data_IF_660146389149
#
_entry.id   IF_660146389149
#
_cell.length_a   1.000
_cell.length_b   1.000
_cell.length_c   1.000
_cell.angle_alpha   90.00
_cell.angle_beta   90.00
_cell.angle_gamma   90.00
#
_symmetry.space_group_name_H-M   'P 1'
#
loop_
_entity.id
_entity.type
_entity.pdbx_description
1 polymer ?
#
# COMPACT_ATOMS: atom_id res chain seq x y z
N UNK A 1 30.06 -14.76 3.92
CA UNK A 1 30.67 -13.60 4.63
C UNK A 1 30.25 -12.28 4.10
N UNK A 2 29.75 -11.73 4.98
CA UNK A 2 29.10 -10.34 4.82
C UNK A 2 30.52 -9.22 4.33
N UNK A 3 29.94 -8.72 2.83
CA UNK A 3 31.02 -7.57 2.31
C UNK A 3 30.87 -6.82 3.52
N UNK A 4 32.24 -6.15 3.99
CA UNK A 4 32.28 -5.27 5.09
C UNK A 4 32.09 -3.84 3.89
N UNK A 5 31.08 -2.88 4.29
CA UNK A 5 31.44 -1.76 3.65
C UNK A 5 32.78 -0.98 3.96
N UNK A 6 33.45 -0.68 3.02
CA UNK A 6 34.89 0.42 3.47
C UNK A 6 34.62 1.51 3.74
N UNK A 7 34.07 2.37 4.42
CA UNK A 7 33.73 3.52 4.76
C UNK A 7 35.29 4.52 4.39
N UNK A 8 35.18 5.69 3.88
CA UNK A 8 36.36 6.09 3.60
C UNK A 8 36.46 7.13 5.24
N UNK A 9 37.69 7.23 5.43
CA UNK A 9 38.40 7.61 6.33
C UNK A 9 37.42 8.87 7.36
N UNK A 10 37.24 9.61 6.72
CA UNK A 10 35.89 11.11 6.45
C UNK A 10 34.96 10.13 6.81
N UNK A 11 34.26 9.54 5.89
CA UNK A 11 32.70 8.60 6.57
C UNK A 11 32.77 8.08 8.26
N UNK A 12 33.98 7.43 8.34
CA UNK A 12 34.00 6.48 9.78
C UNK A 12 34.04 8.10 10.86
N UNK A 13 34.95 8.57 10.42
CA UNK A 13 34.98 10.05 11.43
C UNK A 13 33.50 10.82 11.88
N UNK A 14 33.36 10.97 10.48
CA UNK A 14 31.71 11.50 10.96
C UNK A 14 30.95 10.09 11.51
N UNK A 15 30.74 9.22 11.14
CA UNK A 15 30.10 8.36 12.04
C UNK A 15 30.35 8.34 13.50
N UNK A 16 31.50 8.41 14.04
CA UNK A 16 31.95 8.50 15.43
C UNK A 16 31.49 9.46 16.05
N UNK A 17 31.68 10.85 15.10
CA UNK A 17 30.94 12.39 15.53
C UNK A 17 29.57 12.08 16.19
N UNK A 18 28.79 11.79 15.24
CA UNK A 18 27.14 11.51 15.25
C UNK A 18 26.98 10.36 16.56
N UNK A 19 27.93 9.35 16.31
CA UNK A 19 27.58 8.31 17.77
C UNK A 19 27.77 9.34 19.42
N UNK A 20 29.40 9.92 19.16
CA UNK A 20 29.09 10.64 20.62
C UNK A 20 28.18 11.78 20.99
N UNK A 21 27.95 12.70 19.77
CA UNK A 21 26.86 13.34 19.45
C UNK A 21 25.39 12.92 20.44
N UNK A 22 24.89 11.92 19.59
CA UNK A 22 23.78 10.96 20.41
C UNK A 22 23.76 10.63 21.69
N UNK A 23 25.82 9.92 22.67
CA UNK A 23 25.75 9.94 23.17
C UNK A 23 25.71 10.74 24.67
N UNK A 24 26.06 12.28 24.11
CA UNK A 24 26.34 13.15 24.61
C UNK A 24 24.55 13.82 25.01
N UNK A 25 23.92 14.35 23.94
CA UNK A 25 22.32 14.51 23.93
C UNK A 25 21.54 13.40 24.93
N UNK A 26 21.85 12.23 24.99
CA UNK A 26 21.59 11.06 25.94
C UNK A 26 21.57 11.05 27.16
N UNK A 27 23.22 11.58 27.38
CA UNK A 27 23.98 11.87 29.10
C UNK A 27 23.43 13.33 29.21
N UNK A 28 23.10 14.45 28.63
CA UNK A 28 22.45 15.80 28.92
C UNK A 28 21.04 15.36 29.22
N UNK A 29 20.13 14.39 28.79
CA UNK A 29 19.09 14.64 29.06
C UNK A 29 18.16 14.09 30.66
N UNK A 30 19.41 13.26 31.37
CA UNK A 30 19.31 13.38 32.79
C UNK A 30 18.00 12.16 33.11
N UNK A 31 18.15 10.97 32.52
CA UNK A 31 17.12 10.43 32.41
C UNK A 31 17.08 9.36 33.12
N UNK A 32 18.43 9.25 34.02
CA UNK A 32 18.43 8.28 35.17
C UNK A 32 17.69 8.78 36.60
N UNK A 33 18.47 9.96 36.58
CA UNK A 33 17.90 10.61 38.05
C UNK A 33 16.34 11.07 37.61
N UNK A 34 15.58 11.28 37.01
CA UNK A 34 14.25 11.90 36.49
C UNK A 34 13.70 10.14 36.91
N UNK A 35 14.01 8.95 36.41
CA UNK A 35 13.36 7.99 36.46
C UNK A 35 13.03 7.46 37.93
N UNK A 36 14.16 8.06 38.72
CA UNK A 36 14.46 7.37 40.22
C UNK A 36 13.68 8.32 41.07
N UNK A 37 13.16 9.68 40.87
CA UNK A 37 12.63 10.53 41.54
C UNK A 37 10.82 10.31 40.99
N UNK A 38 10.79 9.57 39.83
CA UNK A 38 9.50 9.78 39.58
C UNK A 38 9.10 8.36 40.19
N UNK A 39 10.22 7.31 40.76
CA UNK A 39 8.94 5.89 40.90
C UNK A 39 9.43 6.14 42.47
N UNK A 40 10.05 7.10 43.34
CA UNK A 40 10.27 7.56 44.67
C UNK A 40 9.19 8.51 44.96
N UNK A 41 8.77 9.23 43.90
CA UNK A 41 7.50 9.75 44.37
C UNK A 41 6.45 8.84 44.56
N UNK A 42 5.93 8.01 43.20
CA UNK A 42 5.27 6.92 43.29
C UNK A 42 5.04 6.33 44.63
N UNK A 43 6.05 5.71 45.10
CA UNK A 43 6.25 4.84 46.52
C UNK A 43 5.91 5.72 47.67
N UNK A 44 5.94 7.22 47.68
CA UNK A 44 5.59 7.75 48.56
C UNK A 44 3.94 8.41 48.57
N UNK A 45 3.51 8.14 47.23
CA UNK A 45 2.00 9.00 46.44
C UNK A 45 1.05 7.59 47.23
N UNK A 46 1.79 6.16 46.98
CA UNK A 46 1.15 5.21 47.99
C UNK A 46 0.68 5.08 49.24
N UNK A 47 1.75 5.67 50.17
CA UNK A 47 1.70 6.00 51.39
C UNK A 47 0.42 7.20 51.67
N UNK A 48 0.39 8.16 50.99
CA UNK A 48 -0.40 9.33 51.42
C UNK A 48 -1.09 9.78 49.94
N UNK A 49 -2.64 9.07 49.83
CA UNK A 49 -3.17 9.62 48.49
C UNK A 49 -3.37 10.83 48.40
N UNK A 50 -2.00 11.70 47.52
CA UNK A 50 -2.54 13.19 47.02
C UNK A 50 -4.01 12.55 46.03
N UNK A 51 -5.54 13.28 45.46
CA UNK A 51 -6.23 12.98 44.95
C UNK A 51 -6.01 13.28 43.50
N UNK A 52 -4.94 13.60 43.60
CA UNK A 52 -4.50 14.03 41.41
C UNK A 52 -3.87 13.16 41.28
N UNK A 53 -3.40 12.10 42.31
CA UNK A 53 -3.22 10.73 41.79
C UNK A 53 -3.89 9.73 41.24
N UNK A 54 -4.98 9.90 42.22
CA UNK A 54 -6.21 8.95 41.99
C UNK A 54 -6.99 9.52 40.42
N UNK A 55 -7.27 10.62 40.13
CA UNK A 55 -7.98 11.10 39.17
C UNK A 55 -6.59 11.35 38.32
N UNK A 56 -5.41 11.18 37.78
CA UNK A 56 -4.58 11.18 37.02
C UNK A 56 -4.93 9.22 36.46
N UNK A 57 -4.87 8.54 37.15
CA UNK A 57 -5.15 6.87 36.78
C UNK A 57 -6.19 6.56 36.36
N UNK A 58 -7.38 7.61 37.12
CA UNK A 58 -8.80 7.35 36.61
C UNK A 58 -8.70 7.80 34.74
N UNK A 59 -7.98 8.80 34.56
CA UNK A 59 -7.81 9.06 33.08
C UNK A 59 -7.09 8.38 32.48
N UNK A 60 -5.93 7.06 32.73
CA UNK A 60 -5.32 6.55 32.17
C UNK A 60 -3.92 7.32 31.73
N UNK A 61 -3.09 8.55 32.50
CA UNK A 61 -2.66 9.17 31.99
C UNK A 61 -1.37 8.09 32.32
N UNK A 62 -0.11 8.33 32.26
CA UNK A 62 1.43 7.83 32.23
C UNK A 62 1.78 8.25 33.08
N UNK A 63 2.85 7.69 33.91
CA UNK A 63 3.34 8.32 35.60
C UNK A 63 4.17 9.34 35.11
N UNK A 64 4.94 9.34 34.17
CA UNK A 64 5.70 10.47 33.76
C UNK A 64 4.61 11.59 33.35
N UNK A 65 3.40 11.89 32.93
CA UNK A 65 2.67 12.80 32.73
C UNK A 65 2.27 13.42 33.97
N UNK A 66 1.44 12.40 34.87
CA UNK A 66 1.06 12.84 36.14
C UNK A 66 1.94 13.35 36.87
N UNK A 67 3.42 12.97 36.94
CA UNK A 67 4.32 13.74 37.97
C UNK A 67 4.56 14.92 37.54
N UNK A 68 4.89 14.98 36.00
CA UNK A 68 4.93 16.67 35.26
C UNK A 68 3.50 18.06 36.21
N UNK A 69 2.80 17.16 35.76
CA UNK A 69 1.29 17.60 36.43
C UNK A 69 1.20 18.10 37.93
N UNK A 70 2.21 17.34 39.19
CA UNK A 70 2.10 17.72 40.32
C UNK A 70 3.59 18.15 40.99
N UNK A 71 3.99 18.49 39.45
CA UNK A 71 5.54 19.31 39.92
C UNK A 71 5.27 20.82 39.19
N UNK A 72 4.43 21.16 38.72
CA UNK A 72 3.99 22.37 38.24
C UNK A 72 3.94 23.29 39.57
N UNK A 73 4.60 24.19 40.21
CA UNK A 73 3.76 24.90 41.50
C UNK A 73 2.75 26.19 41.04
N UNK A 74 1.97 26.13 41.30
CA UNK A 74 1.02 27.40 40.79
C UNK A 74 1.61 28.75 41.34
N UNK A 75 2.24 28.72 42.34
CA UNK A 75 2.66 29.87 42.94
C UNK A 75 4.15 31.05 42.01
N UNK A 76 4.41 30.15 41.78
CA UNK A 76 5.93 30.60 40.40
C UNK A 76 5.31 31.65 39.45
N UNK A 77 4.71 32.68 39.60
CA UNK A 77 3.90 33.50 38.44
C UNK A 77 5.67 34.00 37.33
N UNK A 78 4.96 33.46 36.21
CA UNK A 78 5.59 33.81 35.22
C UNK A 78 5.18 32.90 33.47
N UNK A 79 4.42 31.71 34.41
CA UNK A 79 4.38 30.87 33.51
C UNK A 79 3.19 30.26 32.74
N UNK A 80 2.43 30.95 33.39
CA UNK A 80 1.24 30.88 33.89
C UNK A 80 -0.13 30.40 32.23
N UNK A 81 -0.05 31.61 31.12
CA UNK A 81 -0.39 31.54 30.25
C UNK A 81 -0.23 30.35 29.20
N UNK A 82 0.52 29.41 29.58
CA UNK A 82 1.03 28.91 28.48
C UNK A 82 0.97 26.95 29.34
N UNK A 83 0.50 27.03 30.41
CA UNK A 83 1.07 25.82 31.04
C UNK A 83 -1.07 25.99 30.89
N UNK A 84 -1.90 26.36 31.08
CA UNK A 84 -3.33 26.06 31.30
C UNK A 84 -3.57 26.18 29.72
N UNK A 85 -3.46 26.45 28.61
CA UNK A 85 -3.83 26.15 27.34
C UNK A 85 -3.18 24.86 26.90
N UNK A 86 -1.83 24.49 27.75
CA UNK A 86 -1.20 23.27 27.09
C UNK A 86 -2.42 21.73 28.10
N UNK A 87 -3.50 22.42 28.79
CA UNK A 87 -3.78 21.67 29.83
C UNK A 87 -5.13 21.40 29.18
N UNK A 88 -5.63 22.57 28.94
CA UNK A 88 -7.02 22.69 28.29
C UNK A 88 -7.58 22.07 26.93
N UNK A 89 -5.72 21.93 25.85
CA UNK A 89 -5.51 21.38 24.93
C UNK A 89 -5.33 19.89 24.97
N UNK A 90 -4.51 19.07 26.15
CA UNK A 90 -4.54 18.04 26.59
C UNK A 90 -5.98 17.01 26.87
N UNK A 91 -6.76 17.80 27.83
CA UNK A 91 -8.56 17.58 27.75
C UNK A 91 -9.01 17.69 26.92
N UNK A 92 -8.70 18.40 25.89
CA UNK A 92 -9.92 18.49 24.68
C UNK A 92 -9.93 17.12 23.88
N UNK A 93 -8.35 17.15 23.88
CA UNK A 93 -7.69 15.96 22.84
C UNK A 93 -8.10 14.56 23.37
N UNK A 94 -8.14 14.21 24.96
CA UNK A 94 -8.48 13.12 26.01
C UNK A 94 -9.98 13.24 25.78
N UNK A 95 -11.13 14.13 25.78
CA UNK A 95 -12.31 14.39 25.31
C UNK A 95 -12.90 13.30 24.17
N UNK A 96 -11.91 14.12 23.26
CA UNK A 96 -12.30 13.86 21.70
C UNK A 96 -11.67 11.95 21.23
N UNK A 97 -11.21 11.67 22.47
CA UNK A 97 -10.68 10.22 22.28
C UNK A 97 -11.23 9.03 23.06
N UNK A 98 -12.10 9.87 24.25
CA UNK A 98 -13.16 9.19 24.94
C UNK A 98 -14.34 9.15 24.15
N UNK A 99 -14.88 10.32 23.19
CA UNK A 99 -15.83 10.61 22.27
C UNK A 99 -15.89 9.31 21.24
N UNK A 100 -14.62 9.65 20.73
CA UNK A 100 -13.75 8.22 19.27
C UNK A 100 -14.64 7.43 19.97
N UNK A 101 -13.62 6.51 21.12
CA UNK A 101 -14.06 5.30 21.44
C UNK A 101 -15.51 5.06 22.05
N UNK A 102 -16.32 5.67 22.51
CA UNK A 102 -17.90 5.87 22.92
C UNK A 102 -18.56 5.44 21.59
N UNK A 103 -18.17 6.10 20.36
CA UNK A 103 -18.78 6.14 18.81
C UNK A 103 -18.59 4.66 18.11
N UNK A 104 -17.31 4.49 18.19
CA UNK A 104 -16.34 3.12 17.85
C UNK A 104 -17.23 1.50 18.88
N UNK A 105 -17.56 2.13 20.17
CA UNK A 105 -18.34 1.31 20.95
C UNK A 105 -19.93 1.07 20.72
N UNK A 106 -20.66 2.18 20.20
CA UNK A 106 -21.72 2.11 19.93
C UNK A 106 -21.87 1.45 18.30
N UNK A 107 -21.07 1.96 17.49
CA UNK A 107 -20.88 1.16 16.67
C UNK A 107 -20.74 -0.27 16.44
N UNK A 108 -19.83 -1.13 17.43
CA UNK A 108 -19.33 -2.76 17.89
C UNK A 108 -21.12 -3.00 18.56
N UNK A 109 -21.38 -2.26 19.61
CA UNK A 109 -22.80 -2.86 19.62
C UNK A 109 -24.03 -2.67 18.82
N UNK A 110 -24.23 -2.08 17.57
CA UNK A 110 -24.42 -2.22 16.69
C UNK A 110 -24.66 -3.02 15.97
N UNK A 111 -23.31 -3.66 15.57
CA UNK A 111 -23.15 -4.59 14.77
C UNK A 111 -23.05 -6.04 15.34
N UNK A 112 -23.17 -6.13 16.41
CA UNK A 112 -22.90 -7.20 17.80
C UNK A 112 -24.52 -7.37 18.27
N UNK A 113 -25.00 -6.53 17.90
CA UNK A 113 -26.76 -6.98 18.27
C UNK A 113 -27.56 -7.80 17.38
N UNK A 114 -27.37 -9.55 17.74
CA UNK A 114 -28.34 -10.85 16.92
C UNK A 114 -29.17 -9.43 16.02
N UNK A 115 -29.10 -9.55 14.68
CA UNK A 115 -30.18 -9.22 13.54
C UNK A 115 -31.07 -10.40 13.99
N UNK A 116 -32.31 -9.92 14.23
CA UNK A 116 -33.29 -10.84 14.09
C UNK A 116 -33.63 -11.53 12.67
N UNK A 117 -32.88 -12.53 12.50
CA UNK A 117 -32.86 -13.24 11.37
C UNK A 117 -34.35 -13.16 10.92
N UNK A 118 -34.41 -13.38 9.41
CA UNK A 118 -35.65 -12.84 8.90
C UNK A 118 -36.63 -14.94 8.92
N UNK A 119 -37.56 -14.74 9.70
CA UNK A 119 -37.79 -16.92 9.84
C UNK A 119 -37.42 -17.54 8.14
N UNK A 120 -37.44 -16.55 7.20
CA UNK A 120 -37.03 -17.40 6.19
C UNK A 120 -35.47 -17.80 6.40
N UNK A 121 -34.78 -16.91 6.28
CA UNK A 121 -32.91 -17.37 6.66
C UNK A 121 -33.06 -18.33 7.79
N UNK A 122 -33.80 -18.89 8.78
CA UNK A 122 -34.26 -20.13 9.52
C UNK A 122 -33.64 -21.68 9.06
N UNK A 123 -33.20 -21.48 7.65
CA UNK A 123 -32.93 -23.21 7.52
C UNK A 123 -31.97 -23.32 7.02
N UNK A 124 -30.76 -22.05 7.14
CA UNK A 124 -29.08 -22.15 7.47
C UNK A 124 -29.31 -22.10 6.02
N UNK A 125 -29.90 -21.89 4.90
CA UNK A 125 -29.58 -21.56 3.36
C UNK A 125 -28.61 -20.69 3.97
N UNK A 126 -27.45 -20.24 3.41
CA UNK A 126 -26.49 -19.44 2.92
C UNK A 126 -27.10 -18.98 2.20
N UNK A 127 -27.51 -17.92 1.75
CA UNK A 127 -27.86 -17.30 0.22
C UNK A 127 -26.42 -17.17 -0.06
N UNK A 128 -25.77 -17.41 -1.25
CA UNK A 128 -24.97 -17.39 -1.45
C UNK A 128 -25.50 -16.15 -2.27
N UNK A 129 -25.08 -14.93 -1.70
CA UNK A 129 -25.38 -13.92 -3.00
C UNK A 129 -24.31 -14.36 -3.73
N UNK A 130 -24.95 -14.10 -5.15
CA UNK A 130 -24.56 -14.00 -6.54
C UNK A 130 -23.36 -12.75 -6.56
N UNK A 131 -21.81 -12.90 -6.48
CA UNK A 131 -21.53 -11.76 -5.87
C UNK A 131 -21.45 -10.92 -7.18
N UNK A 132 -21.96 -9.97 -7.68
CA UNK A 132 -21.92 -9.60 -9.15
C UNK A 132 -20.11 -8.87 -9.69
N UNK A 133 -20.01 -9.93 -10.25
CA UNK A 133 -18.22 -9.39 -10.76
C UNK A 133 -18.63 -8.54 -11.65
N UNK A 134 -18.34 -6.96 -10.86
CA UNK A 134 -18.41 -5.95 -12.02
C UNK A 134 -17.50 -5.98 -12.54
N UNK A 135 -18.18 -5.24 -13.97
CA UNK A 135 -17.36 -5.24 -15.42
C UNK A 135 -16.94 -3.69 -15.79
N UNK A 136 -15.82 -3.37 -15.47
CA UNK A 136 -15.73 -1.77 -15.73
C UNK A 136 -15.16 -2.11 -17.38
N UNK A 137 -16.02 -1.55 -18.57
CA UNK A 137 -15.75 -1.44 -19.72
C UNK A 137 -14.99 -0.04 -19.79
N UNK A 138 -14.29 -0.02 -20.64
CA UNK A 138 -13.28 1.05 -21.07
C UNK A 138 -13.74 1.95 -22.39
N UNK A 139 -13.79 2.87 -22.25
CA UNK A 139 -14.39 3.24 -24.01
C UNK A 139 -13.30 4.14 -23.83
N UNK A 140 -12.67 4.85 -23.46
CA UNK A 140 -11.29 5.62 -23.86
C UNK A 140 -10.36 5.19 -24.94
N UNK A 141 -10.30 6.44 -25.85
CA UNK A 141 -9.55 5.58 -26.98
C UNK A 141 -8.06 5.43 -27.39
N UNK A 142 -7.29 6.19 -25.96
CA UNK A 142 -5.98 5.60 -25.51
C UNK A 142 -5.93 5.56 -24.05
N UNK A 143 -5.63 4.23 -23.98
CA UNK A 143 -5.60 3.19 -22.33
C UNK A 143 -4.04 3.31 -22.33
N UNK A 144 -3.04 3.84 -21.19
CA UNK A 144 -2.50 2.93 -20.86
C UNK A 144 -1.97 2.28 -19.74
N UNK A 145 -1.24 1.52 -20.31
CA UNK A 145 -1.43 0.10 -18.51
C UNK A 145 0.12 -0.02 -18.05
N UNK A 146 0.61 -0.11 -17.00
CA UNK A 146 1.46 -0.40 -16.25
C UNK A 146 1.45 -1.22 -15.34
N UNK A 147 2.42 -2.16 -14.69
CA UNK A 147 1.93 -3.85 -13.75
C UNK A 147 3.16 -3.99 -13.09
N UNK A 148 3.15 -4.90 -12.02
CA UNK A 148 4.31 -4.84 -11.61
C UNK A 148 5.33 -4.05 -11.14
N UNK A 149 5.23 -3.10 -10.23
CA UNK A 149 6.29 -1.75 -10.11
C UNK A 149 6.50 -2.27 -8.68
N UNK A 150 5.50 -3.00 -7.79
CA UNK A 150 6.55 -3.31 -6.60
C UNK A 150 6.87 -2.54 -5.67
N UNK A 151 6.55 -1.87 -5.53
CA UNK A 151 6.81 -0.25 -4.32
C UNK A 151 7.13 -1.06 -3.11
N UNK A 152 8.32 -0.69 -2.41
CA UNK A 152 9.21 0.16 -2.80
C UNK A 152 10.18 -0.11 -3.65
N UNK A 153 10.01 -1.86 -4.46
CA UNK A 153 11.37 -2.48 -5.25
C UNK A 153 11.29 -1.89 -6.86
N UNK A 154 10.85 -0.67 -6.85
CA UNK A 154 10.29 -0.18 -8.07
C UNK A 154 11.91 0.20 -9.10
N UNK A 155 11.62 0.19 -10.00
CA UNK A 155 12.99 0.16 -11.02
C UNK A 155 13.03 2.29 -11.33
N UNK A 156 13.23 2.66 -10.23
CA UNK A 156 13.85 4.24 -10.30
C UNK A 156 14.89 4.41 -9.52
N UNK A 157 15.22 5.58 -10.02
CA UNK A 157 16.74 5.49 -9.35
C UNK A 157 17.37 7.02 -9.70
N UNK A 158 18.30 7.39 -8.88
CA UNK A 158 18.48 8.88 -9.28
C UNK A 158 20.00 8.95 -9.11
N UNK A 159 20.71 9.45 -10.19
CA UNK A 159 22.01 9.58 -10.82
C UNK A 159 22.28 10.66 -11.37
N UNK A 160 23.75 11.58 -10.02
CA UNK A 160 23.99 12.57 -10.44
C UNK A 160 22.55 13.75 -10.30
N UNK A 161 21.31 13.78 -10.03
CA UNK A 161 20.27 14.93 -9.56
C UNK A 161 19.11 14.54 -10.63
N UNK A 162 19.35 13.77 -11.48
CA UNK A 162 18.41 12.79 -12.43
C UNK A 162 17.84 12.17 -12.36
N UNK A 163 16.69 11.48 -12.28
CA UNK A 163 15.15 10.32 -12.46
C UNK A 163 15.92 9.85 -13.62
N UNK A 164 15.86 8.15 -13.44
CA UNK A 164 15.83 8.09 -14.56
C UNK A 164 15.32 5.97 -13.81
N UNK A 165 14.88 5.35 -15.33
CA UNK A 165 14.92 3.74 -14.26
C UNK A 165 13.26 3.72 -15.70
N UNK A 166 12.87 2.01 -15.41
CA UNK A 166 11.79 2.04 -16.03
C UNK A 166 10.72 2.55 -16.35
N UNK A 167 10.79 2.67 -14.56
CA UNK A 167 9.17 3.14 -14.15
C UNK A 167 9.08 4.51 -14.79
N UNK A 168 9.93 5.21 -14.62
CA UNK A 168 9.91 7.04 -15.34
C UNK A 168 9.93 6.51 -16.88
N UNK A 169 10.62 5.70 -17.46
CA UNK A 169 10.51 5.66 -19.01
C UNK A 169 8.85 5.39 -19.45
N UNK A 170 8.42 4.29 -18.49
CA UNK A 170 6.88 3.88 -18.79
C UNK A 170 5.76 5.32 -18.79
N UNK A 171 5.66 5.91 -17.40
CA UNK A 171 4.91 7.42 -17.75
C UNK A 171 5.15 8.18 -18.93
N UNK A 172 6.32 8.45 -18.92
CA UNK A 172 6.56 9.40 -20.29
C UNK A 172 6.57 8.57 -21.43
N UNK A 173 6.69 7.92 -22.12
CA UNK A 173 5.80 7.27 -23.39
C UNK A 173 4.38 6.90 -23.36
N UNK A 174 3.70 7.19 -21.62
CA UNK A 174 2.44 7.31 -22.17
C UNK A 174 1.80 8.35 -21.71
N UNK A 175 2.40 9.24 -21.37
CA UNK A 175 2.10 10.65 -21.08
C UNK A 175 2.15 11.23 -22.99
N UNK A 176 3.32 10.98 -23.64
CA UNK A 176 3.69 11.28 -24.89
C UNK A 176 2.61 11.07 -25.99
N UNK A 177 1.79 9.72 -25.65
CA UNK A 177 0.87 9.02 -26.14
C UNK A 177 -0.22 9.70 -26.16
N UNK A 178 -0.39 10.34 -25.05
CA UNK A 178 -1.66 11.50 -25.03
C UNK A 178 -2.67 10.22 -24.08
N UNK A 179 -2.55 9.75 -23.20
CA UNK A 179 -3.57 8.46 -22.82
C UNK A 179 -5.01 9.36 -22.10
N UNK A 180 -5.63 8.47 -21.99
CA UNK A 180 -6.97 9.33 -21.66
C UNK A 180 -7.36 8.36 -20.29
N UNK A 181 -7.17 6.76 -19.74
CA UNK A 181 -6.85 6.42 -19.46
C UNK A 181 -5.62 5.48 -18.70
N UNK A 182 -5.47 5.42 -17.47
CA UNK A 182 -4.32 4.66 -16.83
C UNK A 182 -4.93 3.35 -16.23
N UNK A 183 -4.27 2.77 -16.79
CA UNK A 183 -4.57 0.82 -15.37
C UNK A 183 -3.47 0.59 -14.86
N UNK A 184 -3.41 0.71 -13.85
CA UNK A 184 -2.10 -0.09 -13.06
C UNK A 184 -2.92 -1.15 -12.59
N UNK A 185 -2.31 -2.33 -13.26
CA UNK A 185 -2.97 -3.56 -13.50
C UNK A 185 -2.11 -4.57 -12.62
N UNK A 186 -2.02 -4.12 -11.02
CA UNK A 186 -2.01 -4.97 -9.71
C UNK A 186 -0.45 -4.96 -9.25
N UNK A 187 -0.24 -5.31 -8.32
CA UNK A 187 1.12 -5.66 -7.94
C UNK A 187 1.60 -3.85 -8.00
N UNK A 188 1.37 -2.81 -7.36
CA UNK A 188 2.17 -1.63 -7.88
C UNK A 188 2.49 -1.64 -6.19
N UNK A 189 1.63 -2.36 -5.37
CA UNK A 189 2.77 -2.04 -3.90
C UNK A 189 2.96 -3.91 -3.64
N UNK A 190 4.21 -3.70 -3.47
CA UNK A 190 4.70 -5.21 -2.88
C UNK A 190 4.17 -6.08 -1.37
N UNK A 191 3.86 -5.16 -0.63
CA UNK A 191 3.58 -6.02 0.31
C UNK A 191 4.39 -6.82 1.22
N UNK A 192 5.51 -6.55 1.46
CA UNK A 192 6.47 -7.03 1.55
C UNK A 192 6.66 -7.63 2.83
N UNK A 193 5.93 -6.57 4.01
CA UNK A 193 6.44 -7.25 5.26
C UNK A 193 5.29 -8.12 5.78
N UNK A 194 4.21 -8.20 5.35
CA UNK A 194 3.10 -9.10 5.45
C UNK A 194 3.44 -10.29 4.39
N UNK A 195 3.57 -10.67 3.55
CA UNK A 195 4.02 -11.59 2.65
C UNK A 195 4.58 -12.66 4.12
N UNK A 196 3.96 -14.15 3.21
CA UNK A 196 4.74 -15.23 3.80
C UNK A 196 5.74 -15.85 3.52
N UNK A 197 6.64 -15.36 2.83
CA UNK A 197 7.80 -15.38 2.15
C UNK A 197 8.73 -15.16 3.19
N UNK A 198 10.18 -15.88 3.30
CA UNK A 198 11.11 -14.61 3.94
C UNK A 198 11.56 -12.94 4.13
N UNK A 199 12.23 -12.72 4.71
CA UNK A 199 12.40 -11.11 4.75
C UNK A 199 14.08 -10.96 4.69
N UNK A 200 14.47 -11.47 3.39
CA UNK A 200 16.23 -11.01 2.76
C UNK A 200 16.54 -9.77 2.59
N UNK A 201 15.75 -8.91 2.60
CA UNK A 201 15.91 -7.69 2.29
C UNK A 201 15.58 -6.73 3.21
N UNK A 202 15.40 -4.99 3.17
CA UNK A 202 16.38 -4.25 4.22
C UNK A 202 14.33 -3.97 4.62
N UNK A 203 13.82 -4.00 6.28
CA UNK A 203 13.09 -4.88 6.67
C UNK A 203 12.41 -3.22 7.48
N UNK A 204 11.69 -2.29 6.41
CA UNK A 204 11.03 -1.39 6.57
C UNK A 204 10.08 -1.64 7.02
N UNK A 205 9.22 -1.02 7.92
CA UNK A 205 7.68 -1.64 8.39
C UNK A 205 6.73 -1.23 7.37
N UNK A 206 5.45 -2.04 7.15
CA UNK A 206 4.34 -1.96 6.69
C UNK A 206 3.94 -0.32 6.41
N UNK A 207 3.97 0.30 7.41
CA UNK A 207 3.34 1.86 7.47
C UNK A 207 4.41 2.55 6.56
N UNK A 208 5.44 2.56 6.61
CA UNK A 208 6.75 3.00 5.69
C UNK A 208 6.12 2.64 4.21
N UNK A 209 6.33 1.37 3.74
CA UNK A 209 5.72 0.67 2.68
C UNK A 209 4.24 1.63 1.96
N UNK A 210 3.64 1.91 2.70
CA UNK A 210 2.18 2.29 2.95
C UNK A 210 2.18 3.82 2.53
N UNK A 211 3.19 4.44 3.42
CA UNK A 211 3.56 5.67 3.30
C UNK A 211 4.60 6.34 1.79
N UNK A 212 5.21 5.53 1.15
CA UNK A 212 5.86 5.57 0.00
C UNK A 212 4.79 5.31 -1.03
N UNK A 213 4.12 4.20 -1.14
CA UNK A 213 3.14 3.71 -1.91
C UNK A 213 2.14 4.98 -2.04
N UNK A 214 1.72 5.69 -1.00
CA UNK A 214 0.62 6.64 -0.78
C UNK A 214 1.42 7.91 -2.33
N UNK A 215 2.62 8.17 -2.17
CA UNK A 215 3.61 9.30 -2.19
C UNK A 215 3.46 9.35 -3.34
N UNK A 216 3.63 7.88 -3.81
CA UNK A 216 3.87 7.95 -5.49
C UNK A 216 2.68 7.93 -6.44
N UNK A 217 1.49 7.19 -5.39
CA UNK A 217 0.32 7.08 -6.09
C UNK A 217 -0.14 9.26 -6.44
N UNK A 218 0.38 9.71 -5.24
CA UNK A 218 -0.13 11.20 -5.14
C UNK A 218 0.61 11.66 -6.35
N UNK A 219 1.65 11.70 -6.63
CA UNK A 219 3.22 12.21 -7.72
C UNK A 219 2.21 11.70 -9.05
N UNK A 220 1.79 10.64 -9.45
CA UNK A 220 1.25 9.66 -10.16
C UNK A 220 -0.17 10.47 -10.67
N UNK A 221 -0.77 11.11 -9.82
CA UNK A 221 -2.28 11.49 -10.12
C UNK A 221 -1.65 13.01 -10.49
N UNK A 222 -0.50 13.82 -9.84
CA UNK A 222 0.07 15.21 -10.35
C UNK A 222 0.40 15.08 -12.04
N UNK A 223 1.14 13.65 -11.85
CA UNK A 223 2.11 13.65 -13.22
C UNK A 223 1.25 13.56 -14.53
N UNK A 224 -0.32 13.13 -14.41
CA UNK A 224 -0.91 12.29 -15.39
C UNK A 224 -2.15 13.74 -15.27
N UNK A 225 -2.49 14.53 -14.24
CA UNK A 225 -3.27 15.70 -13.86
C UNK A 225 -4.78 14.96 -13.89
N UNK A 226 -5.60 16.02 -13.27
CA UNK A 226 -7.07 15.18 -12.86
C UNK A 226 -8.45 14.35 -13.98
N UNK A 227 -7.51 15.17 -15.72
CA UNK A 227 -8.12 14.78 -16.67
C UNK A 227 -8.23 13.32 -17.03
N UNK A 228 -7.24 12.32 -16.76
CA UNK A 228 -6.50 10.83 -17.10
C UNK A 228 -6.90 9.83 -15.97
N UNK A 229 -8.22 9.35 -16.55
CA UNK A 229 -8.98 8.35 -15.14
C UNK A 229 -8.06 7.60 -14.92
N UNK A 230 -7.68 7.42 -13.98
CA UNK A 230 -6.86 6.30 -13.19
C UNK A 230 -7.87 5.04 -12.57
N UNK A 231 -7.34 4.06 -12.57
CA UNK A 231 -8.00 2.71 -12.24
C UNK A 231 -6.73 1.86 -11.94
N UNK A 232 -7.33 0.77 -10.01
CA UNK A 232 -5.66 0.22 -9.41
C UNK A 232 -7.12 -1.07 -9.41
N UNK A 233 -6.23 -1.86 -10.10
CA UNK A 233 -6.62 -2.81 -9.93
C UNK A 233 -5.41 -3.94 -8.91
N UNK A 234 -6.26 -4.47 -7.91
CA UNK A 234 -5.87 -5.45 -6.86
C UNK A 234 -4.86 -6.54 -7.90
N UNK A 235 -3.59 -6.78 -7.28
CA UNK A 235 -2.87 -7.91 -7.88
C UNK A 235 -2.75 -8.83 -6.79
N UNK A 236 -1.93 -10.12 -6.77
CA UNK A 236 -1.71 -10.91 -5.53
C UNK A 236 -0.70 -10.48 -4.48
N UNK A 237 -0.44 -9.11 -4.47
CA UNK A 237 0.74 -8.45 -3.49
C UNK A 237 -0.39 -7.95 -2.94
N UNK A 238 -1.42 -7.08 -3.71
CA UNK A 238 -2.22 -5.85 -2.48
C UNK A 238 -3.01 -7.40 -2.31
N UNK A 239 -3.96 -8.65 -2.14
CA UNK A 239 -4.16 -9.24 -1.64
C UNK A 239 -3.64 -9.91 -0.35
N UNK A 240 -2.51 -9.74 -0.49
CA UNK A 240 -1.77 -9.91 1.09
C UNK A 240 -2.60 -9.65 1.76
N UNK A 241 -3.04 -8.11 1.61
CA UNK A 241 -3.32 -7.39 3.02
C UNK A 241 -4.80 -8.14 3.82
N UNK A 242 -6.00 -8.65 2.89
CA UNK A 242 -7.07 -9.03 2.81
C UNK A 242 -6.49 -10.41 3.74
N UNK A 243 -5.66 -11.54 3.14
CA UNK A 243 -5.37 -12.48 3.57
C UNK A 243 -4.84 -12.55 5.03
N UNK A 244 -4.19 -11.65 4.89
CA UNK A 244 -2.86 -11.00 6.03
C UNK A 244 -4.11 -10.94 7.62
N UNK A 245 -4.88 -9.65 7.22
CA UNK A 245 -5.95 -9.47 8.18
C UNK A 245 -7.10 -10.28 8.21
N UNK A 246 -7.42 -11.25 7.74
CA UNK A 246 -8.39 -12.61 7.92
C UNK A 246 -7.28 -14.06 8.32
N UNK A 247 -6.41 -13.85 8.06
CA UNK A 247 -5.13 -14.79 8.89
C UNK A 247 -4.68 -14.38 10.42
N UNK A 248 -5.00 -13.32 10.71
CA UNK A 248 -4.10 -12.73 11.77
C UNK A 248 -5.23 -12.27 13.21
N UNK A 249 -6.26 -11.84 12.33
CA UNK A 249 -7.54 -10.75 13.09
C UNK A 249 -8.36 -10.86 12.81
N UNK A 250 -9.55 -12.19 12.11
CA UNK A 250 -10.55 -12.64 11.33
C UNK A 250 -11.79 -11.65 12.80
N UNK A 251 -11.53 -12.02 13.73
CA UNK A 251 -12.73 -11.29 15.04
C UNK A 251 -12.99 -9.95 14.43
N UNK A 252 -12.49 -9.37 13.74
CA UNK A 252 -12.38 -7.67 13.85
C UNK A 252 -11.82 -7.43 12.65
N UNK A 253 -12.14 -8.59 11.68
CA UNK A 253 -11.83 -7.77 10.16
C UNK A 253 -12.46 -6.64 9.51
N UNK A 254 -13.86 -6.35 9.78
CA UNK A 254 -14.36 -5.73 9.45
C UNK A 254 -13.99 -3.92 9.78
N UNK A 255 -13.74 -4.12 11.42
CA UNK A 255 -13.04 -3.11 11.71
C UNK A 255 -11.95 -2.75 10.73
N UNK A 256 -11.11 -3.35 10.19
CA UNK A 256 -10.00 -2.96 9.44
C UNK A 256 -9.67 -2.21 8.36
N UNK A 257 -9.58 -1.07 8.19
CA UNK A 257 -9.45 -0.65 7.10
C UNK A 257 -9.36 -1.17 5.81
N UNK A 258 -9.92 -1.24 4.26
CA UNK A 258 -9.31 -1.62 3.14
C UNK A 258 -8.25 -1.00 3.25
N UNK A 259 -7.34 -1.90 1.91
CA UNK A 259 -5.63 -1.43 1.33
C UNK A 259 -6.56 -0.04 0.41
N UNK A 260 -7.37 0.05 -0.05
CA UNK A 260 -7.91 1.21 -1.03
C UNK A 260 -8.56 2.28 0.08
N UNK A 261 -9.08 2.43 1.09
CA UNK A 261 -8.72 3.52 2.45
C UNK A 261 -7.34 3.53 2.93
N UNK A 262 -6.55 2.46 3.50
CA UNK A 262 -4.99 2.52 3.51
C UNK A 262 -4.52 3.51 2.36
N UNK A 263 -4.81 3.45 1.60
CA UNK A 263 -3.97 4.20 -0.01
C UNK A 263 -4.55 5.26 -0.41
N UNK A 264 -5.77 6.00 0.78
CA UNK A 264 -6.34 6.94 0.12
C UNK A 264 -6.82 7.32 -1.08
N UNK A 265 -7.00 6.05 -2.16
CA UNK A 265 -7.16 6.06 -3.43
C UNK A 265 -8.64 6.83 -3.62
N UNK A 266 -9.43 7.06 -2.97
CA UNK A 266 -10.80 7.83 -3.59
C UNK A 266 -10.35 9.17 -3.36
N UNK A 267 -9.43 9.75 -2.17
CA UNK A 267 -8.72 11.26 -2.26
C UNK A 267 -8.49 11.55 -3.66
N UNK A 268 -7.67 10.69 -3.93
CA UNK A 268 -6.56 10.40 -5.78
C UNK A 268 -7.44 10.59 -6.69
N UNK A 269 -8.77 10.34 -6.41
CA UNK A 269 -9.45 10.05 -7.08
C UNK A 269 -9.03 9.07 -8.53
N UNK A 270 -8.68 8.17 -7.49
CA UNK A 270 -8.31 6.83 -8.17
C UNK A 270 -8.89 5.57 -7.74
N UNK A 271 -9.92 4.64 -9.03
CA UNK A 271 -10.77 3.91 -9.03
C UNK A 271 -9.96 2.49 -8.44
N UNK A 272 -10.97 2.21 -7.45
CA UNK A 272 -10.30 0.60 -7.23
C UNK A 272 -11.07 -0.47 -7.65
N UNK A 273 -10.29 -1.71 -7.94
CA UNK A 273 -11.23 -2.64 -8.82
C UNK A 273 -10.70 -4.10 -8.20
N UNK A 274 -11.07 -4.89 -7.01
CA UNK A 274 -10.82 -5.81 -6.74
C UNK A 274 -10.44 -7.08 -7.52
N UNK A 275 -9.97 -8.00 -6.86
CA UNK A 275 -9.03 -9.12 -7.86
C UNK A 275 -10.32 -10.02 -8.53
N UNK A 276 -11.67 -9.82 -7.85
CA UNK A 276 -12.93 -10.14 -8.77
C UNK A 276 -13.77 -9.36 -10.11
N UNK A 277 -13.24 -8.06 -9.88
CA UNK A 277 -13.41 -7.14 -11.00
C UNK A 277 -12.85 -7.26 -12.18
N UNK A 278 -13.98 -7.39 -13.06
CA UNK A 278 -13.55 -7.52 -14.45
C UNK A 278 -12.90 -6.09 -15.28
N UNK A 279 -11.93 -5.94 -16.06
CA UNK A 279 -11.78 -4.80 -16.63
C UNK A 279 -11.83 -5.15 -18.70
N UNK A 280 -12.07 -4.93 -19.15
CA UNK A 280 -12.39 -4.62 -20.93
C UNK A 280 -12.43 -3.38 -21.51
N UNK A 281 -11.64 -3.80 -22.85
CA UNK A 281 -11.03 -2.32 -23.17
C UNK A 281 -12.02 -3.03 -24.71
N UNK A 282 -13.18 -2.56 -25.05
CA UNK A 282 -14.11 -3.61 -26.01
C UNK A 282 -13.53 -4.98 -26.50
N UNK A 283 -13.29 -5.82 -27.22
CA UNK A 283 -13.19 -6.97 -26.78
C UNK A 283 -11.63 -7.75 -26.51
N UNK A 284 -11.24 -6.45 -25.67
CA UNK A 284 -9.98 -7.13 -24.57
C UNK A 284 -10.29 -7.50 -22.94
N UNK A 285 -10.12 -8.15 -22.72
CA UNK A 285 -9.86 -8.59 -21.32
C UNK A 285 -8.63 -7.89 -20.79
N UNK A 286 -8.93 -7.13 -19.64
CA UNK A 286 -7.63 -6.96 -19.04
C UNK A 286 -7.48 -7.75 -17.49
N UNK A 287 -6.47 -8.40 -16.81
CA UNK A 287 -6.30 -8.66 -15.69
C UNK A 287 -4.91 -8.82 -14.97
N UNK A 288 -4.89 -8.92 -13.89
CA UNK A 288 -3.54 -8.89 -13.52
C UNK A 288 -2.50 -10.44 -13.78
N UNK A 289 -3.66 -11.57 -13.53
CA UNK A 289 -2.70 -12.49 -13.77
C UNK A 289 -2.90 -13.93 -12.89
N UNK A 290 -2.76 -13.33 -11.91
CA UNK A 290 -2.54 -14.44 -10.59
C UNK A 290 -3.88 -15.41 -10.61
N UNK A 291 -4.77 -14.81 -10.87
CA UNK A 291 -6.18 -15.61 -10.83
C UNK A 291 -6.32 -16.74 -12.05
N UNK A 292 -5.41 -16.99 -12.97
CA UNK A 292 -5.30 -17.81 -13.78
C UNK A 292 -4.35 -19.06 -13.75
N UNK A 293 -4.84 -19.95 -12.56
CA UNK A 293 -3.44 -20.50 -11.82
C UNK A 293 -2.64 -21.59 -12.89
N UNK A 294 -1.38 -21.93 -12.61
CA UNK A 294 -0.54 -22.31 -13.46
C UNK A 294 -0.34 -22.08 -14.84
N UNK A 295 -0.77 -20.80 -15.05
CA UNK A 295 -0.50 -19.78 -16.16
C UNK A 295 1.36 -19.52 -16.47
N UNK A 296 2.27 -19.35 -16.08
CA UNK A 296 3.57 -18.46 -15.68
C UNK A 296 4.54 -19.84 -16.70
N UNK A 297 3.97 -20.62 -17.75
CA UNK A 297 4.96 -21.40 -18.19
C UNK A 297 5.69 -20.56 -19.07
N UNK A 298 6.50 -21.61 -20.43
CA UNK A 298 7.55 -20.69 -21.25
C UNK A 298 6.70 -19.95 -22.04
N UNK A 299 5.51 -20.11 -22.39
CA UNK A 299 5.17 -18.83 -23.07
C UNK A 299 3.20 -18.36 -22.82
N UNK A 300 3.59 -17.84 -21.89
CA UNK A 300 2.44 -17.21 -20.84
C UNK A 300 1.43 -16.44 -21.40
N UNK A 301 1.42 -15.64 -22.98
CA UNK A 301 0.42 -15.24 -23.13
C UNK A 301 -0.50 -16.03 -24.27
N UNK A 302 0.06 -17.63 -24.42
CA UNK A 302 -0.30 -18.62 -25.06
C UNK A 302 -1.30 -19.39 -23.61
N UNK A 303 -0.51 -19.41 -22.71
CA UNK A 303 -1.65 -20.55 -21.52
C UNK A 303 -2.54 -19.35 -21.27
N UNK A 304 -2.52 -18.33 -21.02
CA UNK A 304 -3.65 -17.37 -20.43
C UNK A 304 -4.81 -17.40 -21.47
N UNK A 305 -4.43 -16.94 -23.01
CA UNK A 305 -5.56 -17.23 -23.89
C UNK A 305 -6.20 -18.57 -24.36
N UNK A 306 -5.54 -19.80 -24.23
CA UNK A 306 -5.98 -21.21 -24.10
C UNK A 306 -6.82 -21.34 -22.69
N UNK A 307 -6.50 -20.26 -21.73
CA UNK A 307 -7.58 -20.24 -20.45
C UNK A 307 -8.60 -19.27 -20.49
N UNK A 308 -8.32 -18.05 -21.00
CA UNK A 308 -9.43 -17.31 -21.13
C UNK A 308 -10.52 -17.59 -22.45
N UNK A 309 -9.90 -18.22 -23.30
CA UNK A 309 -10.82 -18.81 -24.10
C UNK A 309 -11.59 -17.56 -25.09
N UNK A 310 -10.70 -16.27 -24.83
CA UNK A 310 -10.68 -14.44 -25.28
C UNK A 310 -9.47 -14.43 -25.63
N UNK A 311 -9.60 -12.93 -26.42
CA UNK A 311 -8.50 -11.66 -26.04
C UNK A 311 -8.52 -11.52 -24.74
N UNK A 312 -6.91 -11.76 -24.47
CA UNK A 312 -6.53 -11.19 -22.81
C UNK A 312 -5.01 -10.78 -22.82
N UNK A 313 -4.80 -9.87 -21.68
CA UNK A 313 -3.50 -8.98 -21.80
C UNK A 313 -3.26 -8.95 -20.30
N UNK A 314 -2.35 -9.71 -19.74
CA UNK A 314 -2.03 -9.58 -18.20
C UNK A 314 -0.57 -9.29 -17.85
N UNK A 315 -0.96 -8.81 -16.80
CA UNK A 315 0.71 -8.80 -15.61
C UNK A 315 1.40 -9.64 -15.10
N UNK A 316 1.47 -10.17 -14.12
CA UNK A 316 1.90 -10.69 -13.23
C UNK A 316 3.09 -11.84 -12.99
N UNK A 317 3.88 -12.19 -14.41
CA UNK A 317 4.74 -12.83 -15.11
C UNK A 317 6.12 -12.20 -15.06
N UNK A 318 5.96 -10.86 -15.13
CA UNK A 318 6.88 -9.60 -15.30
C UNK A 318 7.77 -10.01 -17.00
N UNK A 319 7.08 -10.53 -17.71
CA UNK A 319 7.43 -10.95 -18.82
C UNK A 319 6.79 -10.74 -20.18
N UNK A 320 6.82 -9.98 -21.21
CA UNK A 320 6.64 -9.63 -22.27
C UNK A 320 6.72 -11.57 -23.17
N UNK A 321 5.20 -10.95 -23.59
CA UNK A 321 5.09 -12.26 -24.54
C UNK A 321 3.69 -12.10 -25.80
N UNK A 322 3.48 -12.56 -26.73
CA UNK A 322 2.51 -12.48 -27.43
C UNK A 322 1.92 -13.83 -27.80
N UNK A 323 0.68 -14.58 -28.09
CA UNK A 323 0.34 -15.55 -29.02
C UNK A 323 -1.09 -15.39 -29.64
N UNK A 324 -1.15 -15.78 -30.80
CA UNK A 324 -2.33 -15.79 -31.12
C UNK A 324 -2.68 -17.06 -31.61
N UNK A 325 -4.04 -17.15 -31.78
CA UNK A 325 -4.79 -18.12 -32.31
C UNK A 325 -5.83 -17.95 -33.13
N UNK A 326 -5.72 -18.62 -34.98
CA UNK A 326 -7.21 -18.31 -35.71
C UNK A 326 -7.92 -19.53 -35.41
N UNK A 327 -9.31 -19.11 -34.74
CA UNK A 327 -10.47 -20.66 -34.47
C UNK A 327 -10.38 -21.15 -36.32
N UNK A 328 -10.39 -22.46 -36.16
CA UNK A 328 -10.64 -23.07 -37.50
C UNK A 328 -12.04 -23.24 -38.12
N UNK A 329 -13.24 -23.03 -37.16
CA UNK A 329 -14.88 -23.22 -37.48
C UNK A 329 -15.15 -22.11 -38.17
N UNK A 330 -15.22 -21.05 -37.50
CA UNK A 330 -15.39 -19.48 -37.65
C UNK A 330 -14.61 -18.29 -38.13
N UNK A 331 -13.29 -18.48 -38.44
CA UNK A 331 -12.51 -17.82 -38.48
C UNK A 331 -11.56 -16.79 -37.86
N UNK A 332 -12.45 -16.38 -36.90
CA UNK A 332 -11.95 -15.58 -35.67
C UNK A 332 -11.22 -15.75 -34.99
N UNK A 333 -9.89 -14.78 -34.82
CA UNK A 333 -8.83 -14.74 -33.98
C UNK A 333 -9.30 -14.43 -33.09
N UNK A 334 -8.59 -15.09 -31.89
CA UNK A 334 -8.04 -14.14 -30.33
C UNK A 334 -6.44 -14.61 -30.21
N UNK A 335 -6.09 -13.28 -29.37
CA UNK A 335 -4.69 -12.90 -28.85
C UNK A 335 -4.77 -13.03 -27.27
N UNK A 336 -3.64 -13.49 -27.07
CA UNK A 336 -3.21 -13.15 -25.26
C UNK A 336 -1.68 -12.41 -25.60
N UNK A 337 -1.93 -12.03 -24.65
CA UNK A 337 -0.50 -10.90 -24.26
C UNK A 337 -0.35 -11.28 -22.70
N UNK A 338 0.94 -11.18 -22.14
CA UNK A 338 1.74 -10.87 -21.25
C UNK A 338 2.60 -9.80 -20.87
N UNK A 339 2.61 -8.71 -20.20
CA UNK A 339 3.37 -7.52 -20.06
C UNK A 339 4.85 -7.67 -19.08
N UNK A 340 5.78 -7.16 -19.47
CA UNK A 340 6.65 -6.56 -18.75
C UNK A 340 6.38 -5.91 -17.58
N UNK A 341 7.48 -5.97 -16.41
CA UNK A 341 7.13 -5.45 -15.43
C UNK A 341 7.74 -4.16 -15.25
N UNK A 342 7.89 -3.13 -14.02
CA UNK A 342 8.46 -2.03 -13.89
C UNK A 342 8.96 -1.71 -12.32
N UNK A 343 9.61 -3.30 -11.95
CA UNK A 343 10.00 -3.63 -10.41
C UNK A 343 11.67 -3.74 -10.70
N UNK A 344 12.04 -4.15 -9.84
CA UNK A 344 14.25 -4.29 -9.97
C UNK A 344 13.74 -5.94 -10.51
N UNK A 345 14.31 -5.50 -11.77
CA UNK A 345 14.81 -7.05 -12.07
C UNK A 345 15.88 -8.22 -11.04
N UNK A 346 16.47 -7.43 -10.15
CA UNK A 346 17.67 -8.64 -9.45
C UNK A 346 17.55 -8.54 -7.83
N UNK A 347 15.99 -8.89 -8.23
CA UNK A 347 15.72 -9.39 -6.22
C UNK A 347 16.42 -10.56 -6.07
N UNK A 348 16.42 -10.49 -4.78
CA UNK A 348 17.14 -11.47 -3.39
C UNK A 348 16.37 -13.01 -4.08
N UNK A 349 15.71 -12.87 -4.01
CA UNK A 349 14.70 -14.25 -3.90
C UNK A 349 14.65 -15.20 -5.82
N UNK A 350 14.94 -14.31 -6.60
CA UNK A 350 14.68 -14.74 -7.90
C UNK A 350 16.02 -14.27 -8.34
N UNK A 351 17.43 -14.73 -8.53
CA UNK A 351 18.42 -13.99 -9.19
C UNK A 351 18.82 -14.22 -10.74
N UNK A 352 17.76 -15.38 -10.80
CA UNK A 352 18.25 -15.75 -12.33
C UNK A 352 16.64 -16.05 -12.58
N UNK A 353 16.26 -14.90 -13.37
CA UNK A 353 14.94 -14.78 -14.22
C UNK A 353 14.53 -14.60 -15.16
N UNK A 354 13.91 -14.38 -16.41
CA UNK A 354 13.51 -14.09 -17.20
C UNK A 354 12.71 -13.20 -17.57
N UNK A 355 12.53 -12.07 -16.47
CA UNK A 355 11.97 -10.67 -16.38
C UNK A 355 12.72 -9.79 -17.26
N UNK A 356 11.17 -8.83 -17.79
CA UNK A 356 11.67 -7.65 -18.73
C UNK A 356 11.21 -6.57 -18.46
N UNK A 357 11.48 -5.33 -18.38
CA UNK A 357 10.70 -4.11 -17.80
C UNK A 357 9.69 -3.69 -19.33
N UNK A 358 8.67 -3.21 -19.14
CA UNK A 358 7.75 -3.45 -20.29
C UNK A 358 6.82 -2.33 -19.85
N UNK A 359 5.76 -1.57 -20.72
CA UNK A 359 4.70 -0.93 -21.04
C UNK A 359 3.53 -1.13 -22.13
N UNK A 360 2.08 -0.85 -21.82
CA UNK A 360 1.59 -1.12 -22.63
C UNK A 360 0.89 0.17 -22.83
N UNK A 361 0.34 0.35 -24.06
CA UNK A 361 -0.59 1.16 -25.29
C UNK A 361 -1.53 0.84 -25.74
N UNK A 362 -3.05 0.49 -25.00
CA UNK A 362 -4.20 -0.23 -25.97
C UNK A 362 -4.51 1.39 -26.79
N UNK A 363 -5.19 1.17 -28.09
CA UNK A 363 -6.05 2.20 -28.61
C UNK A 363 -7.08 1.39 -29.17
N UNK A 364 -8.56 2.01 -28.41
CA UNK A 364 -9.47 1.47 -29.03
C UNK A 364 -10.56 2.81 -30.22
N UNK A 365 -11.13 1.69 -31.07
CA UNK A 365 -12.03 2.19 -32.31
C UNK A 365 -13.04 2.31 -31.48
N UNK A 366 -14.08 3.21 -32.17
CA UNK A 366 -15.35 3.42 -32.15
C UNK A 366 -16.05 2.42 -32.36
N UNK A 367 -15.64 1.44 -33.09
CA UNK A 367 -16.43 -0.10 -33.02
C UNK A 367 -16.28 -1.23 -31.77
N UNK A 368 -15.05 -0.92 -30.88
CA UNK A 368 -14.58 -1.26 -29.96
C UNK A 368 -13.70 -2.53 -30.25
N UNK A 369 -12.80 -2.44 -31.52
CA UNK A 369 -11.80 -3.12 -32.14
C UNK A 369 -10.43 -2.33 -31.62
N UNK A 370 -9.63 -3.30 -31.23
CA UNK A 370 -8.51 -2.49 -30.15
C UNK A 370 -7.17 -2.87 -31.13
N UNK A 371 -6.17 -2.37 -31.09
CA UNK A 371 -4.51 -2.59 -31.01
C UNK A 371 -4.11 -2.29 -29.51
N UNK A 372 -3.31 -3.42 -29.62
CA UNK A 372 -2.17 -3.68 -28.13
C UNK A 372 -1.12 -3.50 -29.02
N UNK A 373 -0.02 -2.08 -28.40
CA UNK A 373 0.93 -2.10 -27.92
C UNK A 373 1.82 -2.20 -27.27
N UNK A 374 2.34 -3.67 -26.83
CA UNK A 374 3.27 -4.08 -25.97
C UNK A 374 4.14 -3.93 -25.85
N UNK A 375 5.23 -3.09 -25.12
CA UNK A 375 6.28 -2.52 -25.30
C UNK A 375 7.27 -3.13 -24.15
N UNK A 376 8.38 -3.51 -25.08
CA UNK A 376 9.95 -3.76 -23.80
C UNK A 376 10.12 -2.32 -23.47
N UNK A 377 10.68 -2.08 -22.13
CA UNK A 377 12.01 -1.23 -21.95
C UNK A 377 13.36 -1.86 -21.86
N UNK A 378 14.56 -1.15 -22.50
CA UNK A 378 15.78 -1.83 -22.28
C UNK A 378 16.65 -0.34 -22.49
N UNK A 379 17.54 -0.32 -21.80
CA UNK A 379 18.12 0.85 -21.54
C UNK A 379 17.92 1.99 -21.48
N UNK A 380 16.31 2.17 -20.75
CA UNK A 380 15.56 3.78 -20.61
C UNK A 380 15.02 4.19 -22.14
N UNK A 381 14.59 2.88 -22.92
CA UNK A 381 14.10 3.39 -24.17
C UNK A 381 12.88 2.45 -24.47
N UNK A 382 11.72 2.73 -25.10
CA UNK A 382 10.44 1.84 -25.62
C UNK A 382 11.12 1.50 -26.56
N UNK A 383 10.40 0.22 -26.79
CA UNK A 383 11.53 -0.39 -28.09
C UNK A 383 10.18 -1.60 -28.62
#
# INVERSE_FOLDING_TARGET
>A
MPKKYNLTAEEEELVHALREERKREARSKGGKVRGEQIKEAWLTAEREPDPRWAQAKELGVSRSTAWRWMNTDPALGSGQKKGGESLARATASAEARIKGMEAITAELKRRTEPQVLDPQDSYGMIKGELRDDTIIELTSRKIGIISDVHVPFHDLRMTNGELHGAYLTALEYLRDAGIETLVINGDFMDCYNISKHEKLEDRRSFSWELSVTRRMLESLREYFGDKVRIIYREGNHEERWVKFVAGKVPEVKDLIPSLEDLLNLRQLNIEWVSERGKISAGQLWIDHGHEWFGSGGVTPARAYRMKAGDNILVGHVHRTSFDMFKRPLDGSFFAGWSMGCLCDMNPLYAPRNSWNHGVVLVELDKTGDFTVNNRIIIGGKVR
#
